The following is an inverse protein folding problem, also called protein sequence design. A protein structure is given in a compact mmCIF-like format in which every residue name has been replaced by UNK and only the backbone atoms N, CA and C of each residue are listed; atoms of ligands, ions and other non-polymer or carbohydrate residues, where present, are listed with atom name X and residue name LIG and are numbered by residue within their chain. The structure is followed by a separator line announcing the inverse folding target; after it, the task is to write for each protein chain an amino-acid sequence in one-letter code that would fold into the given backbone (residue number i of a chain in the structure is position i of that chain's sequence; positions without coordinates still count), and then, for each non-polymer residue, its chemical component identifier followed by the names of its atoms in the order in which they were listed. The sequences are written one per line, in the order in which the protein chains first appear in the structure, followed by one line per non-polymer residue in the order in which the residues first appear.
data_IF_102917316614
#
_entry.id   IF_102917316614
#
_cell.length_a   1.000
_cell.length_b   1.000
_cell.length_c   1.000
_cell.angle_alpha   90.00
_cell.angle_beta   90.00
_cell.angle_gamma   90.00
#
_symmetry.space_group_name_H-M   'P 1'
#
loop_
_entity.id
_entity.type
_entity.pdbx_description
1 polymer ?
#
# COMPACT_ATOMS: atom_id res chain seq x y z
N UNK A 1 -10.67 21.79 0.87
CA UNK A 1 -9.99 20.95 1.49
C UNK A 1 -11.39 20.03 0.53
N UNK A 2 -10.71 18.60 -0.27
CA UNK A 2 -12.09 17.61 -0.98
C UNK A 2 -12.96 17.47 0.23
N UNK A 3 -14.61 17.44 -1.12
CA UNK A 3 -15.65 17.20 -0.45
C UNK A 3 -15.26 15.35 0.50
N UNK A 4 -14.87 14.94 -0.02
CA UNK A 4 -14.73 13.41 0.27
C UNK A 4 -13.55 12.84 0.45
N UNK A 5 -12.62 11.96 1.14
CA UNK A 5 -11.15 11.18 0.87
C UNK A 5 -11.85 9.79 0.23
N UNK A 6 -13.18 9.41 -0.38
CA UNK A 6 -13.43 8.39 -0.74
C UNK A 6 -13.19 8.32 -2.42
N UNK A 7 -12.46 7.15 -2.50
CA UNK A 7 -12.04 7.00 -4.15
C UNK A 7 -12.80 5.68 -4.83
N UNK A 8 -13.02 5.07 -6.02
CA UNK A 8 -13.62 4.45 -6.88
C UNK A 8 -13.45 2.75 -6.08
N UNK A 9 -12.82 2.65 -5.22
CA UNK A 9 -12.50 1.42 -4.38
C UNK A 9 -11.91 0.22 -5.11
N UNK A 10 -11.48 0.17 -6.30
CA UNK A 10 -10.56 -0.55 -6.98
C UNK A 10 -9.91 -1.20 -6.39
N UNK A 11 -8.83 -0.76 -5.68
CA UNK A 11 -7.70 -1.73 -4.89
C UNK A 11 -8.30 -1.68 -3.49
N UNK A 12 -7.97 -2.91 -2.44
CA UNK A 12 -8.00 -3.20 -1.10
C UNK A 12 -7.06 -3.09 -0.13
N UNK A 13 -6.11 -2.31 -0.85
CA UNK A 13 -4.95 -1.38 -0.23
C UNK A 13 -4.79 -0.07 -1.12
N UNK A 14 -3.80 0.81 -0.64
CA UNK A 14 -3.62 2.35 -0.78
C UNK A 14 -2.56 2.83 -1.48
N UNK A 15 -2.31 3.31 -2.26
CA UNK A 15 -1.34 3.80 -3.09
C UNK A 15 -0.65 5.04 -2.96
N UNK A 16 0.96 5.16 -2.08
CA UNK A 16 1.43 6.29 -2.25
C UNK A 16 2.43 6.60 -3.43
N UNK A 17 1.98 7.31 -4.60
CA UNK A 17 2.81 7.60 -5.84
C UNK A 17 3.77 8.24 -5.31
N UNK A 18 5.10 8.81 -5.98
CA UNK A 18 6.12 9.15 -5.77
C UNK A 18 6.94 8.92 -4.35
N UNK A 19 7.07 7.86 -4.02
CA UNK A 19 7.81 7.36 -2.43
C UNK A 19 9.36 7.66 -2.78
N UNK A 20 9.40 8.50 -1.81
CA UNK A 20 10.79 8.72 -1.53
C UNK A 20 11.13 9.26 -0.14
N UNK A 21 11.74 8.48 0.25
CA UNK A 21 11.97 9.10 2.03
C UNK A 21 13.68 9.20 2.48
N UNK A 22 13.30 10.73 1.70
CA UNK A 22 14.77 11.74 1.90
C UNK A 22 14.54 12.68 2.64
N UNK A 23 15.54 13.01 3.60
CA UNK A 23 15.76 13.67 4.62
C UNK A 23 16.70 14.15 4.39
N UNK A 24 16.36 15.93 3.73
CA UNK A 24 17.31 16.44 3.76
C UNK A 24 18.02 17.10 5.31
N UNK A 25 19.40 17.57 5.41
CA UNK A 25 20.08 17.81 7.03
C UNK A 25 19.05 19.16 6.93
N UNK A 26 19.04 19.38 8.28
CA UNK A 26 18.06 20.61 8.73
C UNK A 26 16.65 20.46 8.88
N UNK A 27 16.15 19.53 7.85
CA UNK A 27 14.34 19.56 8.23
C UNK A 27 14.07 18.54 8.93
N UNK A 28 13.13 19.23 9.83
CA UNK A 28 12.81 18.64 11.12
C UNK A 28 11.33 18.22 10.86
N UNK A 29 10.46 18.26 9.63
CA UNK A 29 9.70 17.79 9.21
C UNK A 29 9.67 16.44 9.13
N UNK A 30 8.23 16.18 9.04
CA UNK A 30 8.11 14.59 9.16
C UNK A 30 8.50 13.61 8.16
N UNK A 31 8.95 12.28 8.10
CA UNK A 31 9.68 11.46 7.05
C UNK A 31 8.43 11.02 6.39
N UNK A 32 8.81 10.74 5.08
CA UNK A 32 7.38 9.64 4.19
C UNK A 32 6.98 8.50 5.01
N UNK A 33 8.15 7.91 5.78
CA UNK A 33 7.99 6.80 6.38
C UNK A 33 7.05 6.92 7.79
N UNK A 34 7.38 8.11 8.60
CA UNK A 34 6.55 8.56 9.46
C UNK A 34 5.04 8.21 9.07
N UNK A 35 5.10 9.26 8.49
CA UNK A 35 3.49 9.68 8.16
C UNK A 35 2.94 8.32 7.41
N UNK A 36 3.39 7.23 6.58
CA UNK A 36 2.55 6.38 6.27
C UNK A 36 2.67 5.08 7.89
N UNK A 37 3.59 5.40 8.47
CA UNK A 37 3.21 4.31 9.85
C UNK A 37 2.46 5.06 10.43
N UNK A 38 2.19 5.88 10.85
CA UNK A 38 1.23 7.09 11.29
C UNK A 38 -0.03 6.29 10.67
N UNK A 39 -0.39 6.52 9.48
CA UNK A 39 -1.54 6.35 8.45
C UNK A 39 -1.82 4.48 9.41
N UNK A 40 -0.92 3.95 8.63
CA UNK A 40 -1.35 2.32 9.36
C UNK A 40 -1.24 2.18 10.62
N UNK A 41 -1.15 2.98 11.39
CA UNK A 41 -1.51 2.64 12.99
C UNK A 41 -2.66 2.86 13.09
N UNK A 42 -3.44 4.54 12.75
CA UNK A 42 -5.05 4.65 12.51
C UNK A 42 -5.72 3.60 11.67
N UNK A 43 -4.82 2.86 10.91
CA UNK A 43 -6.08 2.02 9.45
C UNK A 43 -5.38 0.93 9.72
N UNK A 44 -5.30 -0.33 10.71
CA UNK A 44 -4.18 -1.33 10.81
C UNK A 44 -5.10 -2.23 9.55
N UNK A 45 -6.08 -2.64 9.30
CA UNK A 45 -6.57 -3.47 8.08
C UNK A 45 -6.60 -2.81 6.71
N UNK A 46 -5.48 -1.48 6.13
CA UNK A 46 -5.23 -1.08 5.15
C UNK A 46 -3.93 -0.88 4.80
N UNK A 47 -3.46 -1.83 4.02
CA UNK A 47 -1.96 -2.24 3.50
C UNK A 47 -1.59 -0.35 2.76
N UNK A 48 -0.34 -0.01 2.47
CA UNK A 48 -0.24 1.23 1.72
C UNK A 48 1.10 0.71 0.76
N UNK A 49 1.07 0.49 -0.35
CA UNK A 49 1.86 0.15 -0.95
C UNK A 49 2.81 1.57 -1.51
N UNK A 50 4.35 1.75 -0.91
CA UNK A 50 5.09 2.93 -1.40
C UNK A 50 5.26 3.01 -2.76
N UNK A 51 5.10 3.84 -4.25
CA UNK A 51 5.38 3.28 -5.12
C UNK A 51 6.98 4.41 -5.91
N UNK A 52 7.82 4.41 -6.35
CA UNK A 52 8.83 4.95 -6.75
C UNK A 52 8.69 5.76 -8.10
N UNK A 53 9.01 6.34 -8.04
CA UNK A 53 9.40 6.98 -9.59
C UNK A 53 9.47 6.35 -10.53
N UNK A 54 8.91 5.89 -12.00
CA UNK A 54 9.09 4.69 -12.81
C UNK A 54 9.12 3.41 -12.10
N UNK A 55 8.13 3.33 -11.11
CA UNK A 55 7.71 1.86 -11.06
C UNK A 55 6.21 1.42 -11.07
N UNK A 56 5.88 0.29 -11.58
CA UNK A 56 4.11 0.05 -10.96
C UNK A 56 3.79 -1.05 -10.52
N UNK A 57 2.61 -1.47 -10.67
CA UNK A 57 2.05 -2.73 -9.97
C UNK A 57 0.69 -2.91 -11.13
N UNK A 58 1.13 -4.38 -12.08
CA UNK A 58 1.05 -4.93 -13.04
C UNK A 58 -0.18 -5.89 -12.46
N UNK A 59 -1.45 -5.61 -12.96
CA UNK A 59 -2.79 -6.61 -12.43
C UNK A 59 -2.96 -6.96 -13.40
N UNK A 60 -2.56 -8.46 -14.05
CA UNK A 60 -3.77 -9.69 -14.96
C UNK A 60 -4.10 -10.81 -14.31
N UNK A 61 -5.84 -10.74 -14.76
CA UNK A 61 -6.06 -12.14 -14.32
C UNK A 61 -6.77 -11.75 -12.75
N UNK A 62 -5.93 -12.34 -11.93
CA UNK A 62 -6.04 -12.31 -10.39
C UNK A 62 -4.26 -12.40 -10.01
N UNK A 63 -3.36 -12.03 -10.98
CA UNK A 63 -1.97 -12.04 -10.21
C UNK A 63 -2.03 -10.40 -10.19
N UNK A 64 -1.43 -10.15 -9.22
CA UNK A 64 -0.70 -8.40 -9.01
C UNK A 64 1.02 -9.01 -8.95
N UNK A 65 1.94 -7.69 -9.53
CA UNK A 65 2.94 -8.47 -9.55
C UNK A 65 3.86 -6.74 -9.18
N UNK A 66 4.82 -6.65 -8.57
CA UNK A 66 5.18 -5.00 -8.97
C UNK A 66 6.34 -5.25 -9.45
N UNK A 67 6.48 -3.80 -10.51
CA UNK A 67 7.31 -3.73 -11.84
C UNK A 67 8.35 -2.54 -11.45
N UNK A 68 9.25 -3.32 -11.75
CA UNK A 68 10.37 -1.91 -11.66
C UNK A 68 11.21 -1.46 -10.23
N UNK A 69 11.94 -0.75 -9.90
CA UNK A 69 13.13 -0.56 -9.01
C UNK A 69 12.85 -0.96 -7.28
N UNK A 70 13.03 -1.31 -6.35
CA UNK A 70 12.73 -1.61 -4.90
C UNK A 70 11.30 -0.69 -5.00
N UNK A 71 10.25 -0.82 -4.16
CA UNK A 71 9.26 -0.43 -3.57
C UNK A 71 9.56 -0.71 -1.81
N UNK A 72 7.86 -0.07 -1.50
CA UNK A 72 7.86 -1.17 -0.20
C UNK A 72 6.29 -1.23 0.11
N UNK A 73 6.19 -1.68 1.45
CA UNK A 73 4.70 -2.41 1.40
C UNK A 73 4.68 -1.44 3.12
N UNK A 74 3.80 -0.87 3.48
CA UNK A 74 3.60 -0.49 5.28
C UNK A 74 2.30 -1.26 5.66
N UNK A 75 2.27 -2.21 6.27
CA UNK A 75 1.00 -3.06 6.87
C UNK A 75 1.41 -3.04 8.20
N UNK A 76 0.09 -3.59 9.14
CA UNK A 76 0.31 -3.83 10.21
C UNK A 76 1.02 -5.57 10.45
N UNK A 77 1.22 -5.31 11.53
CA UNK A 77 1.60 -6.45 12.06
C UNK A 77 0.08 -7.58 13.18
N UNK A 78 0.49 -8.90 13.59
CA UNK A 78 -0.72 -9.22 14.27
C UNK A 78 -0.68 -8.48 15.52
N UNK A 79 -0.33 -7.42 16.06
CA UNK A 79 -0.50 -7.15 17.00
C UNK A 79 -1.20 -5.11 16.75
N UNK A 80 -1.02 -5.21 15.45
CA UNK A 80 -1.86 -4.01 14.96
C UNK A 80 -0.66 -2.42 14.98
N UNK A 81 0.62 -3.58 14.77
CA UNK A 81 1.82 -2.27 14.77
C UNK A 81 2.43 -2.36 13.54
N UNK A 82 2.59 -0.87 12.98
CA UNK A 82 3.11 -0.41 11.52
C UNK A 82 4.05 -1.61 10.90
N UNK A 83 4.44 -1.60 9.98
CA UNK A 83 5.72 -2.76 9.80
C UNK A 83 5.78 -2.22 8.28
N UNK A 84 7.14 -1.84 7.71
CA UNK A 84 7.36 -1.63 6.45
C UNK A 84 8.46 -2.98 5.73
N UNK A 85 8.47 -3.37 4.71
CA UNK A 85 8.75 -4.34 3.96
C UNK A 85 9.09 -3.69 2.40
N UNK A 86 10.19 -4.30 2.50
CA UNK A 86 10.68 -3.77 1.01
C UNK A 86 10.37 -4.77 -0.10
N UNK A 87 9.55 -4.55 -1.11
CA UNK A 87 9.12 -4.90 -2.18
C UNK A 87 10.21 -4.80 -3.40
N UNK A 88 10.27 -6.45 -3.96
CA UNK A 88 11.32 -6.43 -5.21
C UNK A 88 10.81 -6.29 -6.38
N UNK A 89 11.00 -5.93 -7.36
CA UNK A 89 11.08 -6.29 -9.16
C UNK A 89 10.32 -7.63 -9.33
N UNK A 90 9.27 -7.92 -9.38
CA UNK A 90 8.49 -8.77 -10.26
C UNK A 90 8.19 -9.81 -8.87
N UNK A 91 8.00 -9.00 -7.71
CA UNK A 91 7.32 -9.82 -6.45
C UNK A 91 5.91 -10.23 -6.51
N UNK A 92 5.43 -11.43 -6.30
CA UNK A 92 3.94 -11.26 -6.36
C UNK A 92 3.53 -11.02 -4.63
N UNK A 93 2.44 -9.86 -5.31
CA UNK A 93 1.81 -9.02 -4.52
C UNK A 93 0.06 -9.50 -4.67
N UNK A 94 -0.37 -10.98 -5.22
CA UNK A 94 -1.23 -10.74 -5.34
C UNK A 94 -2.52 -11.27 -3.96
N UNK A 95 -1.31 -11.81 -2.61
CA UNK A 95 -2.19 -11.87 -1.49
C UNK A 95 -3.21 -10.58 -0.87
N UNK A 96 -2.55 -9.34 -1.60
CA UNK A 96 -3.24 -8.08 -1.28
C UNK A 96 -4.52 -7.80 -1.83
N UNK A 97 -4.92 -8.50 -2.73
CA UNK A 97 -6.69 -8.32 -3.61
C UNK A 97 -7.17 -9.38 -2.99
N UNK A 98 -6.96 -9.30 -1.69
CA UNK A 98 -7.97 -10.32 -0.77
C UNK A 98 -8.12 -9.49 0.54
N UNK A 99 -9.30 -9.19 1.18
CA UNK A 99 -9.71 -8.98 2.42
C UNK A 99 -9.97 -9.99 2.86
N UNK A 100 -9.52 -10.00 3.91
CA UNK A 100 -10.27 -11.36 5.23
C UNK A 100 -11.32 -10.36 5.67
N UNK A 101 -12.69 -11.03 5.65
CA UNK A 101 -13.85 -10.45 6.83
C UNK A 101 -13.45 -11.28 8.05
N UNK A 102 -14.21 -10.49 9.38
CA UNK A 102 -13.64 -10.86 10.81
C UNK A 102 -14.40 -12.04 11.01
N UNK A 103 -14.37 -12.90 10.06
CA UNK A 103 -14.49 -14.91 10.20
C UNK A 103 -13.27 -15.13 9.02
N UNK A 104 -12.83 -14.66 8.54
CA UNK A 104 -11.80 -15.33 8.15
C UNK A 104 -12.24 -15.70 6.40
N UNK A 105 -12.92 -15.20 5.97
CA UNK A 105 -13.23 -15.47 4.77
C UNK A 105 -12.62 -14.27 3.53
N UNK A 106 -12.17 -15.11 2.72
CA UNK A 106 -11.09 -14.14 1.56
C UNK A 106 -12.43 -13.86 0.69
N UNK A 107 -13.06 -12.45 0.51
CA UNK A 107 -13.43 -12.12 -0.48
C UNK A 107 -13.03 -11.48 -1.49
N UNK A 108 -12.61 -11.44 -2.89
CA UNK A 108 -12.12 -10.44 -3.90
C UNK A 108 -12.76 -9.56 -4.15
N UNK A 109 -12.07 -7.83 -3.82
CA UNK A 109 -12.86 -6.79 -3.73
C UNK A 109 -12.24 -5.93 -4.71
N UNK A 110 -12.15 -6.38 -6.05
CA UNK A 110 -11.61 -5.69 -7.13
C UNK A 110 -12.86 -5.33 -8.09
N UNK A 111 -13.30 -4.32 -8.53
CA UNK A 111 -14.61 -4.19 -8.89
C UNK A 111 -14.09 -4.45 -10.76
N UNK A 112 -14.67 -5.04 -11.59
CA UNK A 112 -14.04 -5.55 -12.81
C UNK A 112 -14.38 -4.14 -12.96
N UNK A 113 -13.94 -3.21 -13.88
CA UNK A 113 -13.84 -2.24 -14.94
C UNK A 113 -15.01 -2.82 -16.04
N UNK A 114 -16.35 -2.47 -16.26
CA UNK A 114 -16.89 -3.11 -17.32
C UNK A 114 -16.59 -1.86 -18.56
#
# INVERSE_FOLDING_TARGET
QPQSFTSFGFLPFQINPHYINQTTEGFNGETRDQRLEEFVTLNPDVPVIGLPEGTALWLEGTGLHFIGEDGVLFQSDANKRPQKTTIINGQDLSALLFISDKVGNKSKIYKKLD
#
